data_IF_158683426129
#
_entry.id   IF_158683426129
#
_cell.length_a   1.000
_cell.length_b   1.000
_cell.length_c   1.000
_cell.angle_alpha   90.00
_cell.angle_beta   90.00
_cell.angle_gamma   90.00
#
_symmetry.space_group_name_H-M   'P 1'
#
loop_
_entity.id
_entity.type
_entity.pdbx_description
1 polymer ?
#
# COMPACT_ATOMS: atom_id res chain seq x y z
N UNK A 1 15.12 20.56 -49.14
CA UNK A 1 15.49 20.64 -48.07
C UNK A 1 14.57 19.62 -47.47
N UNK A 2 13.53 19.09 -47.20
CA UNK A 2 12.33 18.81 -47.04
C UNK A 2 12.36 18.44 -45.35
N UNK A 3 11.75 19.55 -44.47
CA UNK A 3 11.54 19.40 -42.89
C UNK A 3 10.45 18.10 -42.82
N UNK A 4 11.06 17.34 -42.19
CA UNK A 4 10.29 15.99 -41.38
C UNK A 4 9.39 16.44 -40.44
N UNK A 5 8.31 16.50 -41.06
CA UNK A 5 7.06 16.45 -40.20
C UNK A 5 6.98 15.11 -39.05
N UNK A 6 7.61 15.82 -37.79
CA UNK A 6 7.10 14.72 -36.89
C UNK A 6 6.09 14.14 -36.46
N UNK A 7 5.93 13.02 -36.28
CA UNK A 7 4.61 12.14 -36.24
C UNK A 7 4.30 12.78 -35.10
N UNK A 8 3.05 13.69 -34.57
CA UNK A 8 2.45 14.28 -34.00
C UNK A 8 1.88 12.87 -33.38
N UNK A 9 1.98 12.56 -31.86
CA UNK A 9 1.61 11.55 -31.25
C UNK A 9 -0.03 10.83 -31.11
N UNK A 10 -0.40 9.57 -31.56
CA UNK A 10 -1.49 9.07 -31.93
C UNK A 10 -2.15 9.40 -30.28
N UNK A 11 -3.14 10.72 -30.63
CA UNK A 11 -4.12 10.61 -29.90
C UNK A 11 -5.21 9.10 -29.77
N UNK A 12 -5.25 8.51 -28.76
CA UNK A 12 -6.02 6.87 -28.25
C UNK A 12 -7.41 7.79 -28.32
N UNK A 13 -7.87 8.30 -28.94
CA UNK A 13 -9.47 8.45 -28.73
C UNK A 13 -9.89 7.27 -29.30
N UNK A 14 -10.74 6.55 -28.04
CA UNK A 14 -11.61 5.86 -28.49
C UNK A 14 -10.92 4.51 -28.30
N UNK A 15 -10.08 3.89 -27.94
CA UNK A 15 -9.44 2.91 -27.50
C UNK A 15 -10.36 1.53 -26.85
N UNK A 16 -10.47 0.75 -26.58
CA UNK A 16 -11.07 -0.41 -25.82
C UNK A 16 -9.78 -1.19 -25.05
N UNK A 17 -9.97 -1.22 -23.88
CA UNK A 17 -8.54 -1.83 -22.84
C UNK A 17 -9.65 -2.93 -21.97
N UNK A 18 -8.44 -3.72 -21.72
CA UNK A 18 -9.39 -5.02 -20.56
C UNK A 18 -9.26 -4.21 -19.46
N UNK A 19 -10.38 -4.83 -18.31
CA UNK A 19 -9.97 -3.81 -17.04
C UNK A 19 -11.11 -4.76 -16.36
N UNK A 20 -10.49 -5.07 -15.03
CA UNK A 20 -11.68 -5.57 -13.71
C UNK A 20 -12.39 -4.96 -13.22
N UNK A 21 -14.10 -4.60 -13.58
CA UNK A 21 -15.35 -4.09 -13.33
C UNK A 21 -15.63 -4.35 -12.24
N UNK A 22 -16.29 -3.84 -10.96
CA UNK A 22 -17.19 -3.95 -10.44
C UNK A 22 -18.33 -2.75 -10.64
N UNK A 23 -19.79 -3.16 -10.20
CA UNK A 23 -21.01 -2.15 -10.10
C UNK A 23 -21.95 -2.56 -9.02
N UNK A 24 -21.05 -3.43 -7.93
CA UNK A 24 -21.32 -3.63 -6.66
C UNK A 24 -21.09 -3.86 -5.57
N UNK A 25 -21.59 -3.55 -4.45
CA UNK A 25 -20.10 -4.27 -3.29
C UNK A 25 -20.86 -5.07 -3.35
N UNK A 26 -19.48 -6.43 -2.76
CA UNK A 26 -19.63 -7.98 -2.37
C UNK A 26 -18.32 -8.37 -2.17
N UNK A 27 -18.34 -9.41 -2.24
CA UNK A 27 -16.95 -10.38 -2.19
C UNK A 27 -16.40 -10.47 -3.56
N UNK A 28 -15.20 -10.28 -3.27
CA UNK A 28 -14.78 -10.13 -4.44
C UNK A 28 -14.59 -10.96 -5.97
N UNK A 29 -14.96 -12.32 -5.79
CA UNK A 29 -15.13 -13.28 -6.52
C UNK A 29 -16.50 -13.18 -7.28
N UNK A 30 -17.83 -12.61 -6.30
CA UNK A 30 -18.96 -12.64 -7.21
C UNK A 30 -18.73 -10.94 -7.57
N UNK A 31 -18.70 -10.13 -7.72
CA UNK A 31 -18.39 -8.92 -7.84
C UNK A 31 -17.20 -8.16 -9.15
N UNK A 32 -16.28 -9.17 -8.92
CA UNK A 32 -15.10 -8.03 -9.80
C UNK A 32 -15.16 -9.61 -11.30
N UNK A 33 -15.42 -8.61 -12.22
CA UNK A 33 -15.28 -8.76 -13.72
C UNK A 33 -14.53 -8.51 -15.00
N UNK A 34 -14.24 -9.29 -14.99
CA UNK A 34 -12.99 -8.59 -16.79
C UNK A 34 -13.91 -8.07 -17.56
N UNK A 35 -13.64 -7.21 -18.39
CA UNK A 35 -14.48 -6.66 -19.43
C UNK A 35 -13.44 -5.75 -20.04
N UNK A 36 -14.25 -5.47 -21.07
CA UNK A 36 -13.54 -4.32 -22.40
C UNK A 36 -14.20 -2.90 -21.94
N UNK A 37 -13.72 -1.96 -21.42
CA UNK A 37 -13.82 -0.86 -20.79
C UNK A 37 -13.28 0.49 -22.27
N UNK A 38 -13.75 1.50 -22.24
CA UNK A 38 -13.17 2.82 -22.94
C UNK A 38 -12.08 2.88 -22.21
N UNK A 39 -10.82 3.11 -22.78
CA UNK A 39 -9.54 3.85 -22.20
C UNK A 39 -9.46 5.33 -21.65
N UNK A 40 -9.40 5.58 -21.03
CA UNK A 40 -9.52 6.62 -20.10
C UNK A 40 -8.64 8.01 -20.98
N UNK A 41 -9.70 8.90 -20.88
CA UNK A 41 -8.84 10.22 -20.89
C UNK A 41 -7.91 11.02 -20.33
N UNK A 42 -7.16 11.32 -20.54
CA UNK A 42 -5.98 12.08 -19.49
C UNK A 42 -6.12 13.52 -19.41
N UNK A 43 -6.55 13.84 -18.46
CA UNK A 43 -6.42 15.10 -17.78
C UNK A 43 -5.31 16.08 -17.53
N UNK A 44 -5.89 17.54 -17.82
CA UNK A 44 -4.18 17.89 -18.21
C UNK A 44 -2.90 17.84 -17.05
N UNK A 45 -3.37 17.56 -15.92
CA UNK A 45 -1.99 17.57 -14.76
C UNK A 45 -1.94 15.96 -15.03
N UNK A 46 -2.75 14.90 -15.77
CA UNK A 46 -2.40 13.55 -15.73
C UNK A 46 -1.76 12.96 -16.69
N UNK A 47 -1.48 11.46 -15.96
CA UNK A 47 -0.06 10.68 -17.05
C UNK A 47 -0.91 9.56 -17.10
N UNK A 48 -1.57 8.96 -18.34
CA UNK A 48 -1.94 7.71 -19.01
C UNK A 48 -0.69 7.29 -19.04
N UNK A 49 -0.85 6.08 -17.75
CA UNK A 49 0.18 5.00 -18.06
C UNK A 49 -0.57 3.64 -18.68
N UNK A 50 0.02 3.07 -19.45
CA UNK A 50 0.23 1.65 -19.85
C UNK A 50 0.63 0.70 -18.86
N UNK A 51 0.07 -0.06 -17.82
CA UNK A 51 -0.19 -0.78 -16.64
C UNK A 51 0.84 -2.69 -17.15
N UNK A 52 1.43 -2.15 -16.28
CA UNK A 52 2.65 -3.52 -16.39
C UNK A 52 2.74 -4.28 -15.24
N UNK A 53 1.81 -3.63 -14.19
CA UNK A 53 1.76 -5.28 -12.91
C UNK A 53 1.15 -3.33 -11.66
N UNK A 54 0.17 -4.07 -11.14
CA UNK A 54 -0.53 -3.68 -9.80
C UNK A 54 -0.26 -4.60 -8.75
N UNK A 55 -0.31 -4.11 -7.17
CA UNK A 55 -0.66 -5.11 -6.45
C UNK A 55 -1.67 -4.77 -5.44
N UNK A 56 -2.56 -6.31 -5.19
CA UNK A 56 -3.76 -5.76 -4.40
C UNK A 56 -3.40 -5.92 -2.64
N UNK A 57 -4.20 -4.85 -2.12
CA UNK A 57 -4.10 -4.61 -0.87
C UNK A 57 -5.47 -4.57 0.04
N UNK A 58 -5.27 -4.49 1.21
CA UNK A 58 -6.38 -4.16 2.53
C UNK A 58 -7.29 -3.03 1.78
N UNK A 59 -6.98 -1.81 1.33
CA UNK A 59 -7.40 -0.87 0.62
C UNK A 59 -8.50 -1.51 -0.01
N UNK A 60 -8.22 -2.16 -1.20
CA UNK A 60 -8.97 -2.42 -2.48
C UNK A 60 -9.99 -3.60 -1.82
N UNK A 61 -9.76 -4.58 -1.43
CA UNK A 61 -10.98 -5.50 -0.85
C UNK A 61 -11.94 -4.33 0.18
N UNK A 62 -11.56 -3.38 1.11
CA UNK A 62 -12.17 -2.49 1.71
C UNK A 62 -13.38 -2.03 0.63
N UNK A 63 -12.75 -1.59 -0.19
CA UNK A 63 -13.51 -0.51 -1.33
C UNK A 63 -14.80 -1.45 -2.18
N UNK A 64 -14.00 -2.78 -2.26
CA UNK A 64 -14.81 -3.79 -2.98
C UNK A 64 -15.94 -4.06 -2.50
N UNK A 65 -16.18 -4.15 -1.22
CA UNK A 65 -16.83 -4.55 0.03
C UNK A 65 -17.58 -3.42 -0.01
N UNK A 66 -17.37 -2.20 0.21
CA UNK A 66 -18.02 -1.05 0.43
C UNK A 66 -17.55 -1.54 2.34
N UNK A 67 -16.92 -1.34 2.78
CA UNK A 67 -16.76 -1.78 4.40
C UNK A 67 -15.46 -1.52 4.96
N UNK A 68 -15.75 -0.68 6.06
CA UNK A 68 -16.90 -0.46 7.03
C UNK A 68 -18.65 0.23 6.44
N UNK A 69 -19.22 0.16 6.78
CA UNK A 69 -20.65 0.59 6.20
C UNK A 69 -20.64 2.15 6.21
N UNK A 70 -20.30 2.64 7.30
CA UNK A 70 -20.52 4.35 7.78
C UNK A 70 -19.61 4.64 7.51
N UNK A 71 -18.23 4.27 6.65
CA UNK A 71 -17.41 5.01 5.68
C UNK A 71 -17.61 5.09 4.32
N UNK A 72 -18.46 4.82 4.32
CA UNK A 72 -19.27 4.89 2.58
C UNK A 72 -19.17 6.43 2.42
N UNK A 73 -20.20 7.06 2.89
CA UNK A 73 -20.52 8.69 2.66
C UNK A 73 -18.99 9.73 3.02
N UNK A 74 -18.16 8.89 3.87
CA UNK A 74 -16.72 10.07 4.20
C UNK A 74 -15.35 9.33 3.19
N UNK A 75 -15.84 8.64 1.95
CA UNK A 75 -14.71 8.20 0.76
C UNK A 75 -14.60 6.97 0.47
N UNK A 76 -14.77 5.95 1.16
CA UNK A 76 -14.86 4.47 0.74
C UNK A 76 -15.52 4.12 -0.54
N UNK A 77 -16.38 5.01 -0.39
CA UNK A 77 -17.39 4.66 -1.74
C UNK A 77 -18.37 5.41 -2.00
N UNK A 78 -19.33 5.20 -2.74
CA UNK A 78 -21.06 5.51 -3.02
C UNK A 78 -21.54 4.96 -1.89
N UNK A 79 -22.47 5.86 -1.09
CA UNK A 79 -23.49 5.00 -0.16
C UNK A 79 -24.42 3.79 -0.35
N UNK A 80 -24.32 3.58 -1.68
CA UNK A 80 -25.28 2.73 -2.56
C UNK A 80 -24.42 1.86 -3.17
N UNK A 81 -23.05 1.90 -4.19
CA UNK A 81 -22.72 1.90 -5.05
C UNK A 81 -21.32 2.24 -5.54
N UNK A 82 -20.61 1.42 -5.14
CA UNK A 82 -19.03 1.71 -5.84
C UNK A 82 -18.80 3.09 -6.34
N UNK A 83 -18.03 3.85 -5.69
CA UNK A 83 -17.68 5.52 -6.57
C UNK A 83 -16.35 4.64 -7.81
N UNK A 84 -15.84 3.74 -7.62
CA UNK A 84 -14.76 3.10 -8.21
C UNK A 84 -14.77 2.02 -8.62
N UNK A 85 -15.43 2.05 -10.17
CA UNK A 85 -15.39 0.93 -10.87
C UNK A 85 -14.60 0.07 -11.22
N UNK A 86 -13.25 0.92 -11.14
CA UNK A 86 -12.11 -0.26 -11.56
C UNK A 86 -11.46 -0.55 -10.40
N UNK A 87 -10.94 -1.24 -9.80
CA UNK A 87 -10.36 -1.36 -8.26
C UNK A 87 -8.93 -1.39 -9.11
N UNK A 88 -7.61 -1.48 -7.61
CA UNK A 88 -6.24 -1.40 -7.91
C UNK A 88 -5.94 -0.17 -7.53
N UNK A 89 -4.85 0.28 -6.48
CA UNK A 89 -4.22 1.29 -6.46
C UNK A 89 -2.74 1.22 -6.45
N UNK A 90 -2.01 0.66 -6.45
CA UNK A 90 -0.77 0.57 -6.58
C UNK A 90 -0.34 0.53 -8.55
N UNK A 91 0.68 1.26 -9.05
CA UNK A 91 0.79 1.00 -10.34
C UNK A 91 2.30 0.98 -10.87
N UNK A 92 2.19 0.13 -11.93
CA UNK A 92 4.13 0.54 -12.36
C UNK A 92 3.55 -0.51 -13.76
N UNK A 93 4.23 0.72 -14.76
CA UNK A 93 4.10 0.84 -15.98
C UNK A 93 4.88 1.75 -16.81
N UNK A 94 4.17 1.83 -18.04
CA UNK A 94 5.20 3.04 -18.82
C UNK A 94 4.05 4.47 -19.66
N UNK A 95 4.35 5.39 -19.20
CA UNK A 95 3.73 6.38 -20.06
C UNK A 95 3.53 6.46 -21.26
N UNK A 96 2.09 6.41 -21.69
CA UNK A 96 1.48 6.21 -22.94
C UNK A 96 1.58 7.62 -23.60
N UNK A 97 0.81 8.42 -23.03
CA UNK A 97 0.85 9.93 -22.92
C UNK A 97 0.57 10.67 -21.82
N UNK A 98 0.69 12.10 -21.74
CA UNK A 98 0.55 12.87 -20.65
C UNK A 98 -0.16 14.38 -21.14
N UNK A 99 -0.67 14.80 -19.86
CA UNK A 99 -1.51 16.24 -20.01
C UNK A 99 -1.20 17.43 -20.61
N UNK A 100 -1.91 18.53 -20.83
CA UNK A 100 -0.68 19.76 -21.61
C UNK A 100 -0.39 20.17 -20.55
N UNK A 101 -0.19 20.11 -19.23
CA UNK A 101 0.39 20.60 -18.03
C UNK A 101 1.31 19.87 -17.14
N UNK A 102 1.63 18.43 -17.71
CA UNK A 102 2.59 17.49 -17.02
C UNK A 102 4.16 18.29 -17.98
N UNK A 103 5.06 17.90 -16.82
CA UNK A 103 6.01 18.44 -16.73
C UNK A 103 7.45 17.61 -16.65
N UNK A 104 6.83 16.39 -15.23
CA UNK A 104 7.80 15.78 -15.31
C UNK A 104 8.09 14.38 -15.88
N UNK A 105 7.26 14.27 -16.68
CA UNK A 105 7.31 12.74 -17.68
C UNK A 105 6.99 13.18 -18.96
N UNK A 106 7.36 11.58 -19.27
CA UNK A 106 6.97 12.01 -21.20
C UNK A 106 6.84 10.44 -21.72
N UNK A 107 6.00 10.26 -22.78
CA UNK A 107 5.84 8.70 -23.21
C UNK A 107 7.25 8.18 -23.09
N UNK A 108 7.20 6.94 -22.90
CA UNK A 108 8.12 5.99 -23.10
C UNK A 108 8.84 6.02 -21.57
N UNK A 109 8.79 7.11 -20.42
CA UNK A 109 8.85 6.90 -19.26
C UNK A 109 8.16 5.55 -18.45
N UNK A 110 9.24 4.90 -17.63
CA UNK A 110 8.94 3.97 -16.74
C UNK A 110 8.71 4.71 -15.78
N UNK A 111 7.30 4.60 -15.04
CA UNK A 111 6.83 5.25 -13.70
C UNK A 111 6.31 3.81 -12.91
N UNK A 112 6.01 4.64 -11.70
CA UNK A 112 5.53 3.98 -10.33
C UNK A 112 4.89 4.84 -9.36
N UNK A 113 3.96 4.25 -8.92
CA UNK A 113 3.21 5.14 -8.19
C UNK A 113 1.61 4.30 -7.59
N UNK A 114 0.98 5.58 -7.16
CA UNK A 114 -0.55 5.01 -7.08
C UNK A 114 -1.36 6.18 -7.78
N UNK A 115 -2.76 4.99 -7.93
CA UNK A 115 -3.83 6.05 -9.31
C UNK A 115 -4.38 4.71 -8.83
N UNK A 116 -6.23 5.08 -8.53
CA UNK A 116 -7.05 4.14 -9.18
C UNK A 116 -7.44 3.94 -9.96
N UNK A 117 -8.27 2.45 -9.74
CA UNK A 117 -8.27 1.91 -11.40
C UNK A 117 -7.16 1.05 -12.14
N UNK A 118 -6.18 0.80 -11.35
CA UNK A 118 -4.99 0.57 -11.87
C UNK A 118 -5.25 -1.48 -12.03
N UNK A 119 -5.92 -2.27 -12.19
CA UNK A 119 -5.90 -3.56 -12.35
C UNK A 119 -7.07 -3.38 -14.30
N UNK A 120 -6.29 -2.55 -14.71
CA UNK A 120 -6.39 -2.33 -15.90
C UNK A 120 -5.22 -1.97 -16.85
N UNK A 121 -5.21 -2.12 -18.40
CA UNK A 121 -4.43 -2.47 -19.06
C UNK A 121 -3.43 -0.82 -19.17
N UNK A 122 -4.84 0.48 -19.01
CA UNK A 122 -4.30 1.59 -18.41
C UNK A 122 -4.70 2.72 -17.64
N UNK A 123 -4.17 3.55 -17.25
CA UNK A 123 -4.79 4.05 -15.81
C UNK A 123 -4.57 5.36 -16.44
N UNK A 124 -5.21 6.87 -15.72
CA UNK A 124 -5.02 7.90 -15.82
C UNK A 124 -4.77 8.23 -13.93
N UNK A 125 -3.40 8.52 -14.02
CA UNK A 125 -2.79 9.42 -12.60
C UNK A 125 -2.60 10.29 -12.80
N UNK A 126 -2.49 11.34 -11.41
CA UNK A 126 -1.95 12.85 -11.61
C UNK A 126 -0.74 12.49 -11.09
N UNK A 127 0.15 13.53 -12.27
CA UNK A 127 1.34 13.34 -12.13
C UNK A 127 2.01 13.67 -10.61
N UNK A 128 1.82 14.00 -9.64
CA UNK A 128 2.42 14.43 -8.55
C UNK A 128 1.92 12.35 -7.51
N UNK A 129 1.30 11.79 -7.85
CA UNK A 129 1.39 10.46 -7.31
C UNK A 129 1.82 9.33 -8.23
N UNK A 130 3.24 10.03 -9.19
CA UNK A 130 3.70 8.78 -9.68
C UNK A 130 4.98 9.60 -9.49
N UNK A 131 6.46 8.63 -9.66
CA UNK A 131 7.33 8.76 -9.83
C UNK A 131 8.32 8.17 -10.77
N UNK A 132 9.88 8.05 -11.33
CA UNK A 132 10.15 7.23 -12.29
C UNK A 132 10.60 5.87 -11.50
N UNK A 133 10.42 4.63 -12.17
CA UNK A 133 10.44 2.99 -11.86
C UNK A 133 12.25 3.33 -11.24
N UNK A 134 11.87 2.99 -9.95
CA UNK A 134 13.73 2.47 -10.21
C UNK A 134 14.02 1.38 -10.74
N UNK A 135 15.61 1.95 -11.28
CA UNK A 135 16.24 1.37 -12.57
C UNK A 135 16.50 -0.24 -11.89
N UNK A 136 16.83 -0.50 -10.75
CA UNK A 136 17.22 -1.70 -10.21
C UNK A 136 15.76 -2.60 -10.43
N UNK A 137 14.57 -2.17 -10.02
CA UNK A 137 13.68 -3.30 -10.54
C UNK A 137 12.88 -3.26 -11.38
N UNK A 138 12.09 -4.97 -11.77
CA UNK A 138 11.17 -4.96 -12.25
C UNK A 138 10.26 -4.27 -12.79
N UNK A 139 9.00 -3.99 -13.40
CA UNK A 139 7.57 -3.93 -13.23
C UNK A 139 6.76 -4.39 -12.11
N UNK A 140 6.90 -5.73 -11.44
CA UNK A 140 5.91 -6.68 -10.82
C UNK A 140 6.53 -6.09 -9.28
N UNK A 141 8.37 -5.69 -8.79
CA UNK A 141 8.94 -5.17 -8.19
C UNK A 141 7.97 -4.33 -7.58
N UNK A 142 8.59 -3.20 -9.16
CA UNK A 142 7.74 -1.50 -8.39
C UNK A 142 6.67 -1.57 -8.03
N UNK A 143 5.84 -2.47 -8.56
CA UNK A 143 3.94 -2.47 -8.50
C UNK A 143 4.21 -2.95 -6.53
N UNK A 144 5.12 -3.86 -6.46
CA UNK A 144 5.29 -3.63 -4.81
C UNK A 144 4.68 -2.75 -3.56
N UNK A 145 5.27 -1.43 -4.36
CA UNK A 145 6.76 -0.69 -3.62
C UNK A 145 5.37 0.61 -2.88
N UNK A 146 4.61 1.38 -3.87
CA UNK A 146 4.00 2.24 -3.60
C UNK A 146 3.43 2.52 -2.12
N UNK A 147 1.72 2.00 -2.06
CA UNK A 147 1.06 1.98 -0.73
C UNK A 147 2.07 1.56 0.54
N UNK A 148 2.67 0.04 0.30
CA UNK A 148 3.23 -0.47 1.39
C UNK A 148 4.59 0.56 1.76
N UNK A 149 5.41 1.14 0.99
CA UNK A 149 6.46 1.74 1.67
C UNK A 149 6.54 2.79 1.99
N UNK A 150 5.67 3.76 1.17
CA UNK A 150 5.03 4.91 1.60
C UNK A 150 4.01 4.66 3.11
N UNK A 151 3.36 3.99 3.17
CA UNK A 151 2.93 3.66 4.43
C UNK A 151 3.90 3.19 6.02
N UNK A 152 5.09 2.79 5.64
CA UNK A 152 5.98 2.27 6.48
C UNK A 152 7.12 3.36 6.72
N UNK A 153 7.47 4.17 5.71
CA UNK A 153 8.13 5.32 5.87
C UNK A 153 7.58 6.45 6.47
N UNK A 154 6.17 6.96 6.47
CA UNK A 154 5.28 8.37 7.25
C UNK A 154 4.79 7.52 8.06
N UNK A 155 4.65 6.40 8.79
CA UNK A 155 3.76 5.86 9.50
C UNK A 155 5.30 5.70 11.02
N UNK A 156 6.43 5.33 10.47
CA UNK A 156 7.21 5.34 11.67
C UNK A 156 8.09 6.39 11.48
N UNK A 157 7.98 7.87 10.66
CA UNK A 157 8.10 9.09 10.97
C UNK A 157 7.07 9.50 12.24
N UNK A 158 5.92 9.66 11.49
CA UNK A 158 4.78 9.94 12.41
C UNK A 158 4.85 9.18 13.85
N UNK A 159 5.27 8.10 14.43
CA UNK A 159 5.69 7.94 15.85
C UNK A 159 6.99 8.54 16.23
N UNK A 160 7.48 9.57 15.47
CA UNK A 160 8.78 9.98 15.85
C UNK A 160 10.43 8.77 16.09
N UNK A 161 9.90 8.36 15.39
CA UNK A 161 11.21 7.07 15.69
C UNK A 161 12.69 7.58 15.42
N UNK A 162 13.70 7.32 16.47
CA UNK A 162 14.68 7.95 16.39
C UNK A 162 15.62 7.02 16.15
N UNK A 163 17.31 6.96 15.57
CA UNK A 163 18.60 6.34 15.38
C UNK A 163 18.81 6.00 16.94
N UNK A 164 18.96 4.42 17.53
CA UNK A 164 19.01 3.57 18.75
C UNK A 164 18.24 3.56 19.53
N UNK A 165 16.56 3.94 19.33
CA UNK A 165 15.49 3.37 20.07
C UNK A 165 15.26 2.01 19.45
N UNK A 166 14.29 2.09 20.35
CA UNK A 166 13.28 0.36 20.08
C UNK A 166 11.94 0.48 19.26
N UNK A 167 11.75 -0.02 18.07
CA UNK A 167 10.69 -0.11 17.41
C UNK A 167 9.94 -1.66 17.46
N UNK A 168 8.63 -1.85 18.01
CA UNK A 168 8.06 -3.05 17.58
C UNK A 168 6.85 -2.58 16.45
N UNK A 169 7.26 -3.41 15.13
CA UNK A 169 6.30 -4.09 14.04
C UNK A 169 5.54 -5.14 14.33
N UNK A 170 4.13 -4.75 14.11
CA UNK A 170 2.99 -5.79 14.69
C UNK A 170 2.58 -6.26 13.23
N UNK A 171 2.50 -7.46 12.60
CA UNK A 171 2.63 -7.78 11.28
C UNK A 171 3.71 -7.41 10.32
N UNK A 172 4.61 -7.97 11.07
CA UNK A 172 6.17 -7.41 10.37
C UNK A 172 6.60 -8.65 8.75
N UNK A 173 5.64 -9.17 9.15
CA UNK A 173 6.05 -10.13 7.38
C UNK A 173 4.96 -9.60 6.56
N UNK A 174 4.03 -9.08 6.93
CA UNK A 174 3.18 -8.10 5.53
C UNK A 174 3.65 -7.47 4.64
N UNK A 175 2.51 -6.66 4.04
CA UNK A 175 2.88 -5.70 2.58
C UNK A 175 3.48 -4.77 3.04
N UNK A 176 3.33 -3.66 4.33
CA UNK A 176 3.87 -2.87 4.56
C UNK A 176 4.81 -2.97 5.92
N UNK A 177 4.57 -4.30 6.55
CA UNK A 177 5.58 -5.06 7.40
C UNK A 177 6.99 -5.09 7.11
N UNK A 178 7.00 -5.40 6.19
CA UNK A 178 8.42 -5.58 5.92
C UNK A 178 8.73 -4.52 4.76
N UNK A 179 8.40 -3.33 4.33
CA UNK A 179 9.18 -2.40 4.12
C UNK A 179 9.67 -1.75 6.03
N UNK A 180 8.53 -1.77 6.67
CA UNK A 180 8.57 -0.63 7.98
C UNK A 180 10.02 -1.60 8.62
N UNK A 181 9.77 -2.95 8.65
CA UNK A 181 11.29 -3.84 9.43
C UNK A 181 12.45 -2.68 8.74
N UNK A 182 12.50 -2.78 7.69
CA UNK A 182 13.75 -2.21 6.81
C UNK A 182 14.17 -0.84 6.83
N UNK A 183 13.01 -0.01 6.76
CA UNK A 183 12.89 1.12 6.85
C UNK A 183 12.98 1.68 8.51
N UNK A 184 12.67 1.57 9.71
CA UNK A 184 13.36 1.22 10.92
C UNK A 184 14.74 0.86 10.66
N UNK A 185 15.61 -0.38 10.38
CA UNK A 185 16.91 -0.48 10.50
C UNK A 185 17.54 0.92 9.70
N UNK A 186 17.19 0.80 8.57
CA UNK A 186 17.80 2.18 7.99
C UNK A 186 18.15 3.51 8.74
N UNK A 187 16.63 3.70 9.50
CA UNK A 187 16.71 5.13 10.95
C UNK A 187 17.23 4.73 11.62
N UNK A 188 18.32 3.48 11.71
CA UNK A 188 19.42 3.10 12.94
C UNK A 188 18.67 2.36 13.95
N UNK A 189 17.36 2.05 14.35
CA UNK A 189 16.85 1.94 15.01
C UNK A 189 17.11 0.18 15.66
N UNK A 190 16.69 -0.27 16.87
CA UNK A 190 16.61 -1.57 17.54
C UNK A 190 15.02 -1.69 17.00
N UNK A 191 15.13 -3.66 16.07
CA UNK A 191 13.90 -3.74 15.41
C UNK A 191 13.45 -5.13 15.85
N UNK A 192 12.00 -5.06 16.28
CA UNK A 192 11.30 -6.39 16.96
C UNK A 192 10.55 -6.76 15.93
N UNK A 193 10.46 -7.60 15.39
CA UNK A 193 9.24 -8.03 14.21
C UNK A 193 7.82 -8.93 14.75
N UNK A 194 6.80 -8.85 14.77
CA UNK A 194 5.85 -9.69 15.25
C UNK A 194 4.99 -10.63 14.04
N UNK A 195 5.11 -11.70 13.77
CA UNK A 195 4.80 -12.54 12.59
C UNK A 195 4.38 -14.02 13.45
N UNK A 196 3.62 -14.68 12.21
CA UNK A 196 3.42 -16.31 12.47
C UNK A 196 4.97 -16.95 12.35
N UNK A 197 5.29 -18.45 12.74
CA UNK A 197 5.97 -19.26 12.82
C UNK A 197 6.51 -19.24 11.44
N UNK A 198 6.09 -19.53 10.24
CA UNK A 198 6.25 -19.53 8.55
C UNK A 198 7.00 -18.12 8.17
N UNK A 199 6.91 -17.44 9.57
CA UNK A 199 7.55 -16.12 8.61
C UNK A 199 8.68 -15.80 9.26
N UNK A 200 9.03 -16.40 10.67
CA UNK A 200 10.23 -15.15 11.25
C UNK A 200 11.38 -15.30 10.75
N UNK A 201 11.70 -16.47 9.69
CA UNK A 201 12.92 -15.93 9.02
C UNK A 201 12.57 -15.11 7.67
N UNK A 202 11.50 -14.75 7.20
CA UNK A 202 11.77 -13.72 6.45
C UNK A 202 11.93 -12.50 7.02
N UNK A 203 11.10 -12.51 8.03
CA UNK A 203 11.38 -11.38 9.43
C UNK A 203 12.88 -10.61 9.67
N UNK A 204 13.68 -12.52 9.58
CA UNK A 204 14.91 -11.72 10.39
C UNK A 204 15.93 -11.44 9.38
N UNK A 205 15.47 -12.07 8.07
CA UNK A 205 16.51 -11.61 6.85
C UNK A 205 16.27 -10.14 6.23
N UNK A 206 15.29 -9.60 6.52
CA UNK A 206 14.75 -8.25 6.55
C UNK A 206 15.40 -7.07 7.64
N UNK A 207 15.96 -7.65 8.61
CA UNK A 207 17.14 -7.19 9.50
C UNK A 207 16.47 -6.85 10.87
N UNK A 208 15.49 -7.24 11.16
CA UNK A 208 14.74 -7.54 12.64
C UNK A 208 15.73 -8.08 13.61
N UNK A 209 16.07 -7.49 14.52
CA UNK A 209 16.99 -7.49 15.51
C UNK A 209 16.13 -8.88 16.46
N UNK A 210 15.29 -8.45 16.60
CA UNK A 210 14.01 -9.97 17.52
C UNK A 210 12.75 -10.18 16.59
N UNK A 211 12.70 -11.70 16.61
CA UNK A 211 11.31 -11.69 16.03
C UNK A 211 10.55 -12.72 17.13
N UNK A 212 9.38 -12.28 17.33
CA UNK A 212 8.37 -12.60 18.47
C UNK A 212 6.68 -13.27 17.60
N UNK A 213 7.29 -14.86 17.53
CA UNK A 213 6.27 -15.46 16.83
C UNK A 213 5.00 -15.57 17.83
N UNK A 214 4.04 -15.14 17.45
CA UNK A 214 2.85 -14.65 18.21
C UNK A 214 1.85 -15.93 17.79
N UNK A 215 2.04 -17.23 17.73
CA UNK A 215 1.35 -18.37 17.68
C UNK A 215 1.63 -19.41 18.91
N UNK A 216 3.22 -18.96 19.21
CA UNK A 216 3.74 -19.61 20.85
C UNK A 216 3.74 -18.40 22.30
N UNK A 217 3.98 -17.04 21.73
CA UNK A 217 3.65 -16.08 22.54
C UNK A 217 3.13 -14.68 22.34
N UNK A 218 2.49 -14.40 23.17
CA UNK A 218 1.99 -12.86 23.08
C UNK A 218 3.21 -11.71 23.47
N UNK A 219 2.69 -10.63 22.76
CA UNK A 219 3.56 -9.48 22.81
C UNK A 219 3.88 -8.75 24.12
N UNK A 220 3.25 -9.13 25.07
CA UNK A 220 3.57 -8.99 26.78
C UNK A 220 4.12 -10.11 27.12
N UNK A 221 4.97 -10.94 26.81
CA UNK A 221 6.15 -12.12 27.36
C UNK A 221 7.10 -11.33 27.35
N UNK A 222 7.30 -10.73 26.10
CA UNK A 222 8.58 -9.95 25.87
C UNK A 222 8.98 -8.92 26.56
N UNK A 223 10.32 -8.74 27.77
CA UNK A 223 10.63 -7.86 28.61
C UNK A 223 10.90 -6.78 28.01
N UNK A 224 11.27 -6.36 26.82
CA UNK A 224 11.37 -4.71 26.45
C UNK A 224 9.94 -4.13 26.60
N UNK A 225 10.75 -2.79 26.37
CA UNK A 225 9.78 -1.58 26.04
C UNK A 225 10.34 -0.79 25.19
N UNK A 226 9.07 -0.38 24.16
CA UNK A 226 9.20 0.24 22.94
C UNK A 226 9.45 1.55 22.57
N UNK A 227 9.77 2.27 22.50
CA UNK A 227 9.84 4.03 21.70
C UNK A 227 8.30 3.91 21.08
N UNK A 228 8.27 3.06 19.73
CA UNK A 228 7.61 3.28 18.94
C UNK A 228 6.66 1.83 18.98
N UNK A 229 5.71 1.55 18.88
CA UNK A 229 4.90 0.48 18.10
C UNK A 229 3.95 0.78 16.90
N UNK A 230 4.60 -0.11 16.17
CA UNK A 230 3.87 0.28 14.63
C UNK A 230 2.48 -1.04 14.58
N UNK A 231 1.67 -0.73 14.50
CA UNK A 231 0.24 -1.98 14.37
C UNK A 231 0.25 -2.02 13.03
N UNK A 232 1.05 -2.83 12.04
CA UNK A 232 -0.13 -2.87 10.44
C UNK A 232 -0.74 -4.18 10.49
N UNK A 233 -1.14 -4.82 12.08
CA UNK A 233 -2.10 -5.82 11.97
C UNK A 233 -2.45 -6.91 13.62
N UNK A 234 -3.11 -7.88 13.11
CA UNK A 234 -3.36 -8.43 14.79
C UNK A 234 -4.70 -7.73 15.60
N UNK A 235 -5.43 -8.45 16.77
CA UNK A 235 -6.35 -8.09 17.52
C UNK A 235 -5.65 -7.52 18.65
N UNK A 236 -4.39 -6.74 19.00
CA UNK A 236 -4.23 -6.06 20.17
C UNK A 236 -4.71 -5.03 19.94
N UNK A 237 -5.40 -4.42 21.70
CA UNK A 237 -6.58 -3.45 22.07
C UNK A 237 -5.02 -2.60 22.21
N UNK A 238 -5.34 -1.04 22.26
CA UNK A 238 -4.44 0.11 22.67
C UNK A 238 -3.79 -0.05 24.11
N UNK A 239 -4.86 -0.81 24.97
CA UNK A 239 -4.92 -1.01 26.44
C UNK A 239 -3.66 -1.94 26.67
N UNK A 240 -3.71 -3.16 25.84
CA UNK A 240 -2.73 -4.25 25.64
C UNK A 240 -1.32 -3.89 25.17
N UNK A 241 -1.12 -2.83 23.62
CA UNK A 241 -0.28 -2.58 23.62
C UNK A 241 0.52 -1.15 24.72
N UNK A 242 -0.23 -0.55 25.57
CA UNK A 242 0.11 0.58 25.93
C UNK A 242 1.32 -0.22 26.93
N UNK A 243 1.40 -0.92 27.63
CA UNK A 243 2.28 -2.15 28.93
C UNK A 243 3.03 -3.04 28.06
N UNK A 244 3.51 -2.65 27.13
CA UNK A 244 5.01 -2.88 25.95
C UNK A 244 5.29 -1.28 26.05
N UNK A 245 4.82 -0.05 25.63
CA UNK A 245 5.73 1.19 25.33
C UNK A 245 6.02 1.55 26.64
N UNK A 246 7.20 2.21 26.42
CA UNK A 246 7.50 3.63 26.98
C UNK A 246 6.26 3.86 28.21
N UNK A 247 7.01 5.20 28.61
CA UNK A 247 6.46 5.99 29.65
C UNK A 247 5.72 7.04 28.54
N UNK A 248 6.93 7.81 27.57
CA UNK A 248 6.43 8.40 26.74
C UNK A 248 6.17 7.91 24.91
N UNK A 249 6.07 6.54 25.45
CA UNK A 249 6.04 5.80 23.33
C UNK A 249 5.03 6.16 23.23
N UNK A 250 5.06 5.91 21.95
CA UNK A 250 4.26 6.36 20.72
C UNK A 250 3.75 5.02 19.90
N UNK A 251 2.07 4.87 20.29
CA UNK A 251 1.83 4.19 19.18
C UNK A 251 0.99 4.44 17.91
N UNK A 252 1.40 3.96 16.61
CA UNK A 252 0.48 3.98 15.68
C UNK A 252 0.21 2.66 14.95
N UNK A 253 -1.18 3.33 14.62
CA UNK A 253 -2.29 2.29 14.26
C UNK A 253 -2.39 2.55 12.53
N UNK A 254 -2.05 1.77 11.29
CA UNK A 254 -2.34 1.39 10.57
C UNK A 254 -2.66 0.23 9.87
N UNK A 255 -4.10 -0.20 10.28
CA UNK A 255 -4.93 -1.28 10.14
C UNK A 255 -6.54 -0.91 10.38
N UNK A 256 -6.91 -2.03 9.29
CA UNK A 256 -8.65 -1.50 9.34
C UNK A 256 -9.19 -2.67 9.45
N UNK A 257 -8.87 -3.66 10.70
CA UNK A 257 -9.66 -4.40 11.01
C UNK A 257 -10.68 -4.07 11.95
N UNK A 258 -11.71 -4.21 11.73
CA UNK A 258 -12.71 -4.18 12.83
C UNK A 258 -14.11 -4.52 12.34
N UNK A 259 -15.63 -4.34 13.20
CA UNK A 259 -17.10 -4.89 12.71
C UNK A 259 -16.91 -4.59 11.51
N UNK A 260 -17.92 -5.21 10.71
CA UNK A 260 -18.64 -4.84 9.51
C UNK A 260 -18.92 -3.26 9.22
N UNK A 261 -19.62 -2.55 10.60
CA UNK A 261 -20.51 -1.30 10.70
C UNK A 261 -19.16 -0.21 10.65
N UNK A 262 -18.54 -0.51 11.49
CA UNK A 262 -17.41 0.40 12.66
C UNK A 262 -15.93 0.40 12.15
N UNK A 263 -15.65 -0.71 11.53
CA UNK A 263 -14.38 -1.18 11.36
C UNK A 263 -13.47 -0.66 12.75
N UNK A 264 -11.94 0.53 12.46
CA UNK A 264 -11.39 0.51 12.97
C UNK A 264 -12.08 1.88 14.30
N UNK A 265 -12.66 2.24 13.70
CA UNK A 265 -13.89 3.48 14.57
C UNK A 265 -13.57 3.82 15.72
N UNK A 266 -13.95 2.30 16.21
CA UNK A 266 -14.22 2.07 18.07
C UNK A 266 -12.76 2.11 18.48
N UNK A 267 -11.79 1.14 17.83
CA UNK A 267 -10.64 1.40 18.31
C UNK A 267 -9.51 2.89 18.53
N UNK A 268 -10.04 3.50 17.05
CA UNK A 268 -9.10 5.15 17.63
C UNK A 268 -9.83 5.53 18.05
N UNK A 269 -11.65 5.89 18.90
CA UNK A 269 -11.72 6.33 19.34
C UNK A 269 -11.45 5.97 20.78
N UNK A 270 -11.13 4.76 21.06
CA UNK A 270 -10.69 4.50 22.51
C UNK A 270 -9.18 4.76 22.51
N UNK A 271 -8.30 5.26 21.38
CA UNK A 271 -7.38 4.76 21.84
C UNK A 271 -7.04 6.49 21.56
N UNK A 272 -7.98 7.76 20.98
CA UNK A 272 -8.04 9.10 21.18
C UNK A 272 -8.46 9.19 22.83
N UNK A 273 -9.15 8.75 22.95
CA UNK A 273 -9.74 8.94 24.86
C UNK A 273 -8.28 8.54 25.69
N UNK A 274 -8.08 7.15 25.53
CA UNK A 274 -6.87 6.66 26.34
C UNK A 274 -6.15 7.78 26.47
N UNK A 275 -5.23 8.23 25.27
CA UNK A 275 -4.61 9.55 24.89
C UNK A 275 -4.11 10.51 25.86
N UNK A 276 -5.37 10.93 26.26
CA UNK A 276 -5.64 12.44 27.33
C UNK A 276 -5.64 11.58 28.62
N UNK A 277 -5.23 10.52 28.98
CA UNK A 277 -5.19 10.03 30.45
C UNK A 277 -3.75 9.77 30.87
N UNK A 278 -3.12 9.70 29.42
CA UNK A 278 -1.77 8.95 29.62
C UNK A 278 -0.58 9.57 29.13
N UNK A 279 0.81 9.39 29.66
CA UNK A 279 1.64 10.21 28.74
C UNK A 279 2.05 9.28 27.60
N UNK A 280 1.57 8.58 27.27
CA UNK A 280 1.96 7.93 25.67
C UNK A 280 1.26 8.14 24.82
N UNK A 281 1.58 8.18 23.54
CA UNK A 281 0.78 9.01 22.51
C UNK A 281 0.50 7.60 21.75
N UNK A 282 -1.35 7.90 20.97
CA UNK A 282 -1.97 6.42 20.85
C UNK A 282 -2.12 7.19 19.27
N UNK A 283 -1.74 7.17 18.18
CA UNK A 283 -2.32 7.31 16.86
C UNK A 283 -3.15 6.33 15.86
N UNK A 284 -4.15 6.96 15.20
CA UNK A 284 -4.28 6.53 13.88
C UNK A 284 -3.69 7.14 12.59
N UNK A 285 -3.21 6.32 11.88
CA UNK A 285 -2.03 7.08 11.06
C UNK A 285 -3.06 6.37 9.34
N UNK A 286 -2.98 7.11 8.65
CA UNK A 286 -3.27 7.05 7.15
C UNK A 286 -2.26 7.45 6.62
N UNK A 287 -1.57 7.32 5.23
CA UNK A 287 -0.82 7.49 4.23
C UNK A 287 -0.76 8.31 3.64
N UNK A 288 -0.09 9.51 2.61
CA UNK A 288 0.00 10.53 1.78
C UNK A 288 0.56 9.89 0.58
N UNK A 289 0.05 9.15 -0.55
CA UNK A 289 0.75 9.43 -1.68
C UNK A 289 1.09 10.61 -2.09
N UNK A 290 2.60 10.77 -1.90
CA UNK A 290 3.64 11.64 -2.63
C UNK A 290 4.45 11.48 -3.80
N UNK A 291 5.46 12.39 -4.71
CA UNK A 291 5.63 11.65 -5.72
C UNK A 291 7.45 12.18 -4.58
N UNK A 292 7.20 13.24 -3.84
CA UNK A 292 8.82 13.22 -2.71
C UNK A 292 8.63 12.29 -2.05
N UNK A 293 7.72 11.35 -1.50
CA UNK A 293 8.14 9.98 0.00
C UNK A 293 8.19 9.33 -1.65
N UNK A 294 7.71 9.11 -3.03
CA UNK A 294 8.09 8.04 -3.81
C UNK A 294 9.91 8.08 -4.03
N UNK A 295 10.01 9.36 -4.17
CA UNK A 295 11.63 9.67 -4.97
C UNK A 295 12.41 9.08 -3.51
N UNK A 296 12.35 9.46 -2.62
CA UNK A 296 12.82 9.06 -1.10
C UNK A 296 12.98 7.65 -1.15
N UNK A 297 11.76 6.76 -1.38
CA UNK A 297 11.70 5.60 -1.47
C UNK A 297 12.26 4.97 -2.59
N UNK A 298 12.50 5.66 -3.68
CA UNK A 298 13.43 5.09 -5.27
C UNK A 298 15.53 4.99 -4.83
N UNK A 299 15.55 6.42 -3.94
CA UNK A 299 16.78 6.56 -3.64
C UNK A 299 17.89 5.14 -2.20
N UNK A 300 16.59 4.96 -1.58
CA UNK A 300 16.87 3.56 -0.72
C UNK A 300 16.83 2.53 -1.88
N UNK A 301 15.81 2.09 -2.96
CA UNK A 301 15.85 0.97 -2.64
C UNK A 301 17.05 0.61 -4.24
N UNK A 302 17.36 1.92 -4.69
CA UNK A 302 18.26 2.09 -5.70
C UNK A 302 19.79 1.51 -5.08
N UNK A 303 20.02 2.53 -3.97
CA UNK A 303 21.09 2.12 -2.84
C UNK A 303 21.22 0.52 -2.35
N UNK A 304 20.12 -0.41 -2.43
CA UNK A 304 19.99 -1.66 -2.21
C UNK A 304 19.57 -1.91 -0.71
N UNK A 305 19.27 -0.60 0.04
CA UNK A 305 18.70 -0.39 1.48
C UNK A 305 17.40 -0.83 1.96
N UNK A 306 16.54 -0.94 0.64
CA UNK A 306 14.96 -1.79 0.43
C UNK A 306 15.19 -2.55 -0.52
N UNK A 307 14.25 -3.54 0.05
CA UNK A 307 13.87 -4.70 -1.29
C UNK A 307 12.46 -4.92 -1.36
N UNK A 308 11.32 -4.91 -2.45
CA UNK A 308 10.01 -5.20 -1.72
C UNK A 308 10.21 -7.19 -1.85
N UNK A 309 9.33 -7.48 -0.79
CA UNK A 309 8.91 -8.60 -1.18
C UNK A 309 7.45 -9.21 -1.57
N UNK A 310 7.77 -10.07 -2.45
CA UNK A 310 6.79 -10.66 -3.42
C UNK A 310 6.22 -11.83 -2.98
N UNK A 311 4.98 -12.56 -1.85
CA UNK A 311 4.56 -13.63 -1.74
C UNK A 311 3.70 -14.16 -3.22
N UNK A 312 3.29 -13.56 -4.41
CA UNK A 312 3.47 -14.22 -5.13
C UNK A 312 2.10 -13.26 -6.49
N UNK A 313 2.26 -13.97 -7.45
CA UNK A 313 1.87 -12.95 -8.82
C UNK A 313 0.57 -13.92 -9.66
N UNK A 314 -0.52 -12.88 -9.94
CA UNK A 314 -1.93 -13.97 -10.45
C UNK A 314 -1.80 -12.82 -11.71
N UNK A 315 -2.22 -13.23 -12.91
CA UNK A 315 -2.77 -12.20 -13.53
C UNK A 315 -3.65 -11.58 -13.73
N UNK A 316 -4.20 -10.54 -14.58
CA UNK A 316 -5.51 -10.05 -14.39
C UNK A 316 -6.91 -10.36 -14.58
N UNK A 317 -6.79 -11.28 -14.99
CA UNK A 317 -8.36 -12.53 -15.05
C UNK A 317 -8.64 -12.95 -13.84
N UNK A 318 -7.49 -13.09 -12.83
CA UNK A 318 -7.56 -13.98 -11.80
C UNK A 318 -6.80 -12.47 -10.37
N UNK A 319 -7.42 -11.60 -10.76
CA UNK A 319 -7.42 -10.10 -9.90
C UNK A 319 -8.63 -10.50 -8.44
N UNK A 320 -9.69 -11.18 -8.78
CA UNK A 320 -10.18 -11.61 -7.62
C UNK A 320 -9.85 -12.41 -6.45
N UNK A 321 -8.79 -13.34 -7.18
CA UNK A 321 -8.55 -14.75 -6.76
C UNK A 321 -7.12 -13.52 -5.31
N UNK A 322 -6.54 -12.52 -5.94
CA UNK A 322 -5.12 -11.67 -5.59
C UNK A 322 -6.04 -11.05 -4.23
N UNK A 323 -6.87 -10.96 -4.46
CA UNK A 323 -7.85 -9.41 -3.68
C UNK A 323 -7.91 -10.08 -2.77
N UNK A 324 -8.80 -11.16 -2.53
CA UNK A 324 -9.18 -12.70 -1.70
C UNK A 324 -8.10 -12.84 -0.84
N UNK A 325 -6.50 -12.96 -1.16
CA UNK A 325 -6.12 -13.48 -0.47
C UNK A 325 -5.52 -12.43 0.64
N UNK A 326 -5.21 -10.97 -0.16
CA UNK A 326 -4.98 -10.37 0.96
C UNK A 326 -6.31 -10.21 2.27
N UNK A 327 -7.17 -10.17 1.56
CA UNK A 327 -8.59 -10.33 2.43
C UNK A 327 -8.78 -11.10 3.67
N UNK A 328 -7.61 -12.68 3.40
CA UNK A 328 -7.58 -13.22 4.35
C UNK A 328 -6.62 -13.46 4.87
N UNK A 329 -5.97 -12.19 4.67
CA UNK A 329 -4.87 -11.61 5.57
C UNK A 329 -3.25 -12.71 6.15
N UNK A 330 -3.55 -13.53 4.83
CA UNK A 330 -2.41 -14.74 4.67
C UNK A 330 -1.16 -13.92 3.96
N UNK A 331 -0.58 -13.22 3.15
CA UNK A 331 0.28 -13.02 2.32
C UNK A 331 1.56 -12.93 3.23
N UNK A 332 2.80 -13.49 2.76
CA UNK A 332 4.36 -12.78 3.13
C UNK A 332 4.48 -11.53 2.08
N UNK A 333 4.74 -10.45 2.52
CA UNK A 333 4.82 -9.38 1.55
C UNK A 333 3.80 -8.97 0.52
N UNK A 334 3.96 -8.89 -0.29
CA UNK A 334 2.71 -8.10 -1.37
C UNK A 334 2.25 -9.33 -2.51
N UNK A 335 1.34 -9.02 -2.96
CA UNK A 335 0.62 -9.95 -3.61
C UNK A 335 0.45 -8.70 -5.02
N UNK A 336 0.97 -9.55 -6.11
CA UNK A 336 1.18 -8.36 -7.45
C UNK A 336 -0.04 -9.32 -8.59
N UNK A 337 -0.58 -7.88 -9.48
CA UNK A 337 -1.43 -8.55 -10.90
C UNK A 337 -0.65 -8.05 -11.54
N UNK A 338 -0.47 -8.90 -12.58
CA UNK A 338 0.61 -8.96 -13.81
C UNK A 338 -1.31 -8.15 -14.80
N UNK A 339 -0.05 -7.04 -15.69
CA UNK A 339 -1.00 -6.78 -16.88
C UNK A 339 -0.40 -7.17 -18.05
N UNK A 340 -0.60 -7.98 -19.27
CA UNK A 340 -0.26 -8.08 -20.42
C UNK A 340 -1.16 -8.27 -21.39
N UNK A 341 -0.68 -6.38 -22.03
CA UNK A 341 -1.20 -6.10 -23.07
C UNK A 341 -0.42 -7.08 -24.33
N UNK A 342 -1.97 -7.89 -25.09
CA UNK A 342 -1.63 -8.67 -26.26
C UNK A 342 -1.07 -7.15 -27.10
#
# INVERSE_FOLDING_TARGET
MALGLGKLPRILEGGMMKAIVQHEYGAPQDVLKLVEVDTPTVGETEVLVRVRASSANPWDWHFIRGEPVLMRPAGIGGVRKPRFLIPGGDVAGTVEQVGGRVTGFAPGDHVYGFGHGAFAEYVAVAQGSLARKPANLTFEQAAAVPLGAITAIQGLRAGGLQAGQHVLVIGASGGVGTFAVQIAKHFGAQVTGVCSTGNVDVVRRLGADHVVDYTKQGISAVPARYDVVFQLGGTYSPAAIRRVLTRHGTLIQSYGDGNRWLGPLGNIIKAAVLSLFVGQTLKAFTAKETTEALDEITELIEAGQLTPVIDRTYPLAAAAEAVRLVEQGSPTGKVIVTITSD
#
